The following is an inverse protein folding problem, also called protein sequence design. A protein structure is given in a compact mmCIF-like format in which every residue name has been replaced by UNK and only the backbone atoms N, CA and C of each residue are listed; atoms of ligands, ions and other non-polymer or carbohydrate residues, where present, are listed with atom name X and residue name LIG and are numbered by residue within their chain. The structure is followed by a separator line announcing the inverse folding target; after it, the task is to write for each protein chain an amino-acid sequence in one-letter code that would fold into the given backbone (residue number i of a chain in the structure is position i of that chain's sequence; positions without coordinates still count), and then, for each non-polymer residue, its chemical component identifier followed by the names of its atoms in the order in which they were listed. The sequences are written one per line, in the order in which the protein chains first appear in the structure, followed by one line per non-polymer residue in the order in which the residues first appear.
data_IF_710345194971
#
_entry.id   IF_710345194971
#
_cell.length_a   1.000
_cell.length_b   1.000
_cell.length_c   1.000
_cell.angle_alpha   90.00
_cell.angle_beta   90.00
_cell.angle_gamma   90.00
#
_symmetry.space_group_name_H-M   'P 1'
#
loop_
_entity.id
_entity.type
_entity.pdbx_description
1 polymer ?
#
# COMPACT_ATOMS: atom_id res chain seq x y z
N UNK A 1 -42.72 16.34 -31.65
CA UNK A 1 -41.24 15.47 -31.81
C UNK A 1 -39.91 16.63 -31.70
N UNK A 2 -39.64 16.31 -30.56
CA UNK A 2 -39.51 15.74 -29.21
C UNK A 2 -38.24 16.51 -28.18
N UNK A 3 -39.37 17.38 -27.32
CA UNK A 3 -38.56 18.25 -26.41
C UNK A 3 -39.35 18.83 -25.10
N UNK A 4 -39.02 17.33 -24.27
CA UNK A 4 -39.70 17.72 -23.24
C UNK A 4 -38.94 18.14 -21.99
N UNK A 5 -38.58 19.78 -22.11
CA UNK A 5 -38.08 20.02 -21.36
C UNK A 5 -38.82 19.74 -19.76
N UNK A 6 -38.11 18.85 -18.69
CA UNK A 6 -38.51 18.60 -17.25
C UNK A 6 -37.94 20.08 -16.34
N UNK A 7 -39.08 20.83 -16.02
CA UNK A 7 -38.32 21.98 -15.31
C UNK A 7 -38.90 21.30 -14.25
N UNK A 8 -37.53 20.89 -13.40
CA UNK A 8 -37.35 20.64 -12.08
C UNK A 8 -37.22 21.86 -11.22
N UNK A 9 -38.00 21.35 -9.97
CA UNK A 9 -37.87 22.53 -9.43
C UNK A 9 -36.63 23.34 -8.61
N UNK A 10 -36.36 24.42 -8.26
CA UNK A 10 -34.76 24.96 -7.44
C UNK A 10 -34.63 23.68 -5.90
N UNK A 11 -35.72 23.31 -5.82
CA UNK A 11 -35.66 22.47 -4.56
C UNK A 11 -35.64 20.79 -4.62
N UNK A 12 -35.58 20.75 -5.95
CA UNK A 12 -35.02 18.98 -6.22
C UNK A 12 -33.64 19.03 -7.13
N UNK A 13 -33.03 20.31 -7.46
CA UNK A 13 -31.47 20.60 -7.83
C UNK A 13 -30.47 20.82 -6.47
N UNK A 14 -31.23 21.01 -5.39
CA UNK A 14 -29.90 21.15 -4.27
C UNK A 14 -30.31 19.82 -3.51
N UNK A 15 -30.76 19.05 -4.01
CA UNK A 15 -31.28 17.95 -3.37
C UNK A 15 -30.13 16.61 -3.95
N UNK A 16 -30.15 16.27 -4.88
CA UNK A 16 -29.16 15.86 -6.17
C UNK A 16 -27.63 16.32 -5.56
N UNK A 17 -27.70 17.82 -5.30
CA UNK A 17 -25.96 17.87 -5.18
C UNK A 17 -25.23 17.16 -3.35
N UNK A 18 -26.59 16.76 -2.81
CA UNK A 18 -26.08 16.44 -1.68
C UNK A 18 -26.10 14.92 -1.39
N UNK A 19 -26.19 14.02 -2.43
CA UNK A 19 -26.44 12.68 -2.80
C UNK A 19 -24.67 12.42 -3.24
N UNK A 20 -24.20 13.62 -4.07
CA UNK A 20 -23.06 13.27 -4.62
C UNK A 20 -21.85 13.79 -4.09
N UNK A 21 -22.13 14.07 -2.90
CA UNK A 21 -20.73 14.15 -2.28
C UNK A 21 -20.27 13.02 -1.10
N UNK A 22 -20.22 11.92 -2.18
CA UNK A 22 -19.34 11.02 -1.84
C UNK A 22 -18.52 10.61 -2.54
N UNK A 23 -17.96 12.21 -3.19
CA UNK A 23 -16.56 12.30 -4.12
C UNK A 23 -15.46 11.99 -2.92
N UNK A 24 -15.07 10.70 -2.85
CA UNK A 24 -13.81 10.46 -2.19
C UNK A 24 -12.52 11.52 -1.95
N UNK A 25 -12.92 12.12 -1.12
CA UNK A 25 -11.72 13.43 -0.80
C UNK A 25 -10.22 13.57 -1.37
N UNK A 26 -9.99 13.65 -2.46
CA UNK A 26 -8.79 13.31 -2.78
C UNK A 26 -7.87 14.27 -2.30
N UNK A 27 -6.72 14.32 -2.00
CA UNK A 27 -5.52 15.21 -1.79
C UNK A 27 -5.16 16.37 -2.41
N UNK A 28 -5.23 16.28 -3.33
CA UNK A 28 -5.27 17.54 -4.96
C UNK A 28 -6.52 16.69 -5.83
N UNK A 29 -6.81 17.60 -6.56
CA UNK A 29 -6.91 18.03 -7.74
C UNK A 29 -6.55 17.79 -8.96
N UNK A 30 -5.44 18.19 -9.02
CA UNK A 30 -4.62 18.22 -9.86
C UNK A 30 -4.24 17.04 -10.20
N UNK A 31 -4.73 16.69 -11.89
CA UNK A 31 -4.10 14.92 -11.97
C UNK A 31 -2.90 14.71 -12.53
N UNK A 32 -1.88 15.75 -12.32
CA UNK A 32 -0.58 15.35 -12.83
C UNK A 32 0.09 15.43 -11.59
N UNK A 33 -0.30 15.71 -10.45
CA UNK A 33 0.03 15.31 -9.28
C UNK A 33 -0.25 13.91 -8.65
N UNK A 34 -1.67 13.58 -8.51
CA UNK A 34 -2.48 12.27 -8.19
C UNK A 34 -1.22 11.41 -9.39
N UNK A 35 -0.90 11.68 -10.51
CA UNK A 35 -0.28 10.81 -11.50
C UNK A 35 1.18 10.28 -10.67
N UNK A 36 1.95 11.81 -9.87
CA UNK A 36 3.19 11.57 -9.65
C UNK A 36 3.53 11.73 -8.11
N UNK A 37 3.05 10.68 -7.18
CA UNK A 37 3.00 10.93 -6.21
C UNK A 37 3.90 9.69 -5.46
N UNK A 38 4.65 10.46 -4.31
CA UNK A 38 5.28 9.88 -3.07
C UNK A 38 4.41 10.04 -2.01
N UNK A 39 4.73 8.84 -1.05
CA UNK A 39 4.30 9.03 0.13
C UNK A 39 4.92 9.50 1.34
N UNK A 40 4.61 10.65 1.94
CA UNK A 40 5.17 11.29 2.53
C UNK A 40 5.42 10.42 4.29
N UNK A 41 6.37 9.16 3.61
CA UNK A 41 6.81 8.21 4.52
C UNK A 41 8.36 8.31 5.05
N UNK A 42 8.86 7.04 5.31
CA UNK A 42 10.03 7.03 6.41
C UNK A 42 10.72 6.75 5.39
N UNK A 43 10.75 6.23 4.10
CA UNK A 43 11.90 5.77 3.16
C UNK A 43 11.36 5.80 1.58
N UNK A 44 10.21 7.00 1.63
CA UNK A 44 10.29 7.57 0.40
C UNK A 44 10.99 8.47 0.32
N UNK A 45 10.97 9.02 -1.82
CA UNK A 45 11.70 10.38 -1.82
C UNK A 45 10.54 11.25 -2.09
N UNK A 46 10.87 12.28 -2.30
CA UNK A 46 9.45 13.45 -2.07
C UNK A 46 8.91 13.83 -3.48
N UNK A 47 9.61 13.16 -4.27
CA UNK A 47 8.96 13.41 -5.74
C UNK A 47 9.55 11.85 -6.84
N UNK A 48 8.81 11.26 -7.60
CA UNK A 48 9.54 10.45 -8.48
C UNK A 48 10.74 10.69 -9.22
N UNK A 49 11.73 9.80 -9.52
CA UNK A 49 12.73 9.42 -10.65
C UNK A 49 12.92 8.46 -10.59
N UNK A 50 13.87 8.39 -11.76
CA UNK A 50 14.83 7.07 -12.23
C UNK A 50 15.93 6.90 -11.01
N UNK A 51 15.94 5.43 -10.27
CA UNK A 51 17.21 5.00 -9.79
C UNK A 51 17.67 3.64 -10.65
N UNK A 52 18.44 3.57 -11.47
CA UNK A 52 19.37 2.51 -12.13
C UNK A 52 19.20 1.30 -11.61
N UNK A 53 19.30 1.44 -10.22
CA UNK A 53 20.49 -0.01 -9.63
C UNK A 53 19.23 -0.35 -8.69
N UNK A 54 17.73 -0.26 -8.84
CA UNK A 54 16.68 -0.94 -8.04
C UNK A 54 16.84 -2.24 -7.69
N UNK A 55 16.93 -3.24 -6.45
CA UNK A 55 17.18 -4.25 -6.49
C UNK A 55 16.46 -5.58 -7.03
N UNK A 56 16.86 -6.59 -7.21
CA UNK A 56 15.86 -7.57 -7.45
C UNK A 56 14.48 -7.69 -8.18
N UNK A 57 13.39 -7.73 -7.02
CA UNK A 57 11.55 -7.41 -7.23
C UNK A 57 11.20 -6.29 -7.58
N UNK A 58 12.25 -5.11 -7.08
CA UNK A 58 11.85 -3.98 -7.23
C UNK A 58 12.37 -2.93 -8.23
N UNK A 59 13.19 -3.69 -9.51
CA UNK A 59 13.42 -3.10 -10.65
C UNK A 59 12.26 -3.02 -11.76
N UNK A 60 11.15 -3.18 -11.81
CA UNK A 60 10.17 -2.81 -12.24
C UNK A 60 9.93 -1.34 -12.24
N UNK A 61 10.47 -0.52 -11.19
CA UNK A 61 10.25 0.71 -10.84
C UNK A 61 11.49 1.79 -11.35
N UNK A 62 12.22 1.23 -11.76
CA UNK A 62 13.42 1.68 -12.17
C UNK A 62 13.75 3.07 -12.83
N UNK A 63 13.08 2.98 -14.05
CA UNK A 63 12.66 4.16 -14.36
C UNK A 63 11.96 5.25 -13.51
N UNK A 64 11.04 5.63 -13.37
CA UNK A 64 10.39 6.18 -11.90
C UNK A 64 9.70 5.52 -10.87
N UNK A 65 10.45 5.69 -10.30
CA UNK A 65 10.26 5.42 -8.54
C UNK A 65 10.19 6.48 -7.71
N UNK A 66 9.75 5.72 -6.25
CA UNK A 66 9.49 6.48 -5.19
C UNK A 66 10.36 6.43 -4.05
N UNK A 67 10.98 5.03 -4.16
CA UNK A 67 12.29 4.62 -3.44
C UNK A 67 13.60 4.65 -3.95
N UNK A 68 14.68 4.26 -3.26
CA UNK A 68 16.23 4.61 -3.43
C UNK A 68 16.96 3.03 -3.53
N UNK A 69 17.51 3.41 -4.38
CA UNK A 69 18.39 1.60 -4.31
C UNK A 69 18.83 1.19 -3.02
N UNK A 70 19.04 2.07 -1.97
CA UNK A 70 19.18 1.25 -0.64
C UNK A 70 18.10 0.78 0.13
N UNK A 71 16.96 1.80 0.13
CA UNK A 71 15.71 1.05 0.57
C UNK A 71 14.99 -0.18 -0.39
N UNK A 72 15.54 -0.62 -1.39
CA UNK A 72 15.34 -1.87 -1.89
C UNK A 72 16.05 -2.79 -1.74
N UNK A 73 17.34 -2.67 -1.18
CA UNK A 73 18.48 -3.45 -0.86
C UNK A 73 18.01 -3.74 0.76
N UNK A 74 17.76 -2.81 1.17
CA UNK A 74 17.60 -3.21 2.68
C UNK A 74 16.25 -4.48 2.91
N UNK A 75 15.23 -3.82 1.69
CA UNK A 75 13.99 -4.81 1.67
C UNK A 75 14.03 -6.42 1.92
N UNK A 76 15.34 -6.21 0.62
CA UNK A 76 15.43 -7.95 0.52
C UNK A 76 16.40 -8.43 1.28
N UNK A 77 17.93 -8.24 1.47
CA UNK A 77 18.68 -8.42 2.94
C UNK A 77 18.44 -8.49 3.95
N UNK A 78 17.86 -7.56 4.50
CA UNK A 78 17.67 -7.14 5.63
C UNK A 78 16.01 -7.38 6.21
N UNK A 79 15.64 -6.92 7.30
CA UNK A 79 14.35 -7.19 8.29
C UNK A 79 13.88 -5.96 7.85
N UNK A 80 13.65 -5.23 6.75
CA UNK A 80 12.84 -3.99 6.86
C UNK A 80 12.09 -3.53 7.68
N UNK A 81 11.82 -2.36 8.32
CA UNK A 81 10.96 -1.95 9.65
C UNK A 81 11.17 -3.12 10.49
N UNK A 82 12.10 -4.02 10.44
CA UNK A 82 12.76 -5.20 11.96
C UNK A 82 11.37 -6.16 11.97
N UNK A 83 11.04 -6.33 10.75
CA UNK A 83 9.31 -7.34 10.82
C UNK A 83 10.13 -8.82 10.51
N UNK A 84 9.65 -9.48 10.64
CA UNK A 84 10.18 -11.18 11.05
C UNK A 84 8.70 -11.83 10.47
N UNK A 85 8.52 -12.23 8.98
CA UNK A 85 8.05 -13.06 8.30
C UNK A 85 7.59 -14.72 9.23
N UNK A 86 9.15 -15.03 9.74
CA UNK A 86 9.25 -16.04 10.21
C UNK A 86 8.39 -16.32 11.73
N UNK A 87 7.52 -15.44 11.77
CA UNK A 87 7.08 -15.26 13.63
C UNK A 87 6.20 -16.48 13.99
N UNK A 88 5.44 -17.32 12.89
CA UNK A 88 5.31 -18.77 13.20
C UNK A 88 6.75 -19.86 13.21
N UNK A 89 7.46 -19.97 13.27
CA UNK A 89 8.84 -20.58 13.01
C UNK A 89 8.98 -22.11 14.07
N UNK A 90 8.44 -22.27 15.17
CA UNK A 90 7.63 -23.21 15.90
C UNK A 90 7.06 -24.17 15.07
N UNK A 91 6.12 -23.90 14.20
CA UNK A 91 5.57 -24.75 13.41
C UNK A 91 6.31 -24.46 11.98
N UNK A 92 6.72 -24.07 11.17
CA UNK A 92 7.33 -24.17 9.94
C UNK A 92 7.91 -22.38 9.85
N UNK A 93 8.93 -22.58 8.75
CA UNK A 93 9.24 -21.31 8.28
C UNK A 93 8.47 -20.71 7.04
N UNK A 94 8.31 -20.02 7.04
CA UNK A 94 7.23 -19.14 5.59
C UNK A 94 8.36 -19.28 4.13
N UNK A 95 7.86 -20.01 3.28
CA UNK A 95 8.36 -20.51 2.21
C UNK A 95 9.01 -19.25 0.97
N UNK A 96 9.73 -19.73 0.62
CA UNK A 96 9.99 -18.20 -0.76
C UNK A 96 8.93 -18.13 -1.38
N UNK A 97 8.12 -18.99 -1.36
CA UNK A 97 6.41 -18.45 -2.38
C UNK A 97 5.84 -17.70 -1.88
N UNK A 98 5.56 -17.84 -0.44
CA UNK A 98 5.04 -16.92 0.06
C UNK A 98 5.52 -15.40 0.11
N UNK A 99 6.76 -15.66 0.60
CA UNK A 99 7.62 -14.50 1.04
C UNK A 99 7.57 -13.31 -0.29
N UNK A 100 7.77 -14.23 -1.40
CA UNK A 100 8.26 -12.98 -2.92
C UNK A 100 6.75 -12.01 -2.71
N UNK A 101 5.71 -12.82 -2.49
CA UNK A 101 4.33 -11.67 -2.66
C UNK A 101 4.62 -10.45 -1.64
N UNK A 102 4.94 -10.62 -0.21
CA UNK A 102 5.45 -9.78 0.51
C UNK A 102 6.52 -8.64 0.09
N UNK A 103 7.69 -9.62 -0.43
CA UNK A 103 8.76 -8.44 -1.15
C UNK A 103 7.98 -7.52 -1.74
N UNK A 104 7.36 -7.98 -2.94
CA UNK A 104 6.94 -7.44 -3.71
C UNK A 104 5.97 -6.40 -3.52
N UNK A 105 4.76 -6.64 -2.49
CA UNK A 105 3.92 -5.59 -1.98
C UNK A 105 4.89 -4.25 -1.12
N UNK A 106 5.82 -4.88 -0.59
CA UNK A 106 7.22 -3.72 0.04
C UNK A 106 7.59 -3.13 -1.26
N UNK A 107 8.26 -3.59 -2.50
CA UNK A 107 8.53 -3.18 -3.42
C UNK A 107 7.48 -1.92 -3.83
N UNK A 108 5.99 -2.53 -3.87
CA UNK A 108 5.02 -1.60 -4.42
C UNK A 108 4.74 -0.40 -3.76
N UNK A 109 4.61 -0.79 -2.47
CA UNK A 109 4.55 0.44 -0.90
C UNK A 109 5.41 1.54 -1.50
N UNK A 110 6.97 0.70 -1.29
CA UNK A 110 7.78 1.90 -1.13
C UNK A 110 8.19 2.67 -3.01
N UNK A 111 8.24 2.00 -3.86
CA UNK A 111 8.66 2.77 -4.72
C UNK A 111 7.61 3.02 -5.62
N UNK A 112 6.21 2.70 -5.82
CA UNK A 112 5.38 3.37 -7.12
C UNK A 112 5.32 4.68 -6.96
N UNK A 113 4.96 5.24 -8.28
CA UNK A 113 4.72 6.54 -7.88
C UNK A 113 3.30 6.98 -8.22
N UNK A 114 2.67 5.96 -8.96
CA UNK A 114 1.20 5.95 -9.39
C UNK A 114 -0.07 5.46 -8.11
N UNK A 115 0.35 6.25 -7.29
CA UNK A 115 -1.10 5.71 -6.10
C UNK A 115 -1.47 7.30 -5.50
N UNK A 116 -1.55 7.95 -5.99
CA UNK A 116 -1.89 8.97 -5.46
C UNK A 116 -3.44 9.51 -5.15
N UNK A 117 -4.17 8.83 -5.84
CA UNK A 117 -5.82 8.56 -5.81
C UNK A 117 -5.96 7.70 -4.86
N UNK A 118 -5.25 6.81 -3.97
CA UNK A 118 -5.44 6.08 -3.03
C UNK A 118 -4.73 6.33 -1.82
N UNK A 119 -3.96 7.70 -1.42
CA UNK A 119 -3.38 8.36 -0.44
C UNK A 119 -4.36 9.15 0.01
N UNK A 120 -4.47 8.32 1.77
CA UNK A 120 -4.76 9.80 2.81
C UNK A 120 -3.73 9.90 3.91
N UNK A 121 -4.26 11.21 4.78
CA UNK A 121 -3.37 11.83 5.58
C UNK A 121 -3.49 11.02 7.02
N UNK A 122 -2.73 10.51 8.00
CA UNK A 122 -2.15 9.80 8.82
C UNK A 122 -1.78 10.33 10.00
N UNK A 123 -1.59 10.24 11.37
CA UNK A 123 -0.97 10.69 12.32
C UNK A 123 0.00 9.83 12.89
N UNK A 124 0.93 9.53 12.54
CA UNK A 124 2.01 8.63 12.91
C UNK A 124 2.95 9.59 13.09
N UNK A 125 3.66 8.29 14.43
CA UNK A 125 4.94 8.91 14.45
C UNK A 125 5.54 8.85 13.01
N UNK A 126 5.66 7.41 12.25
CA UNK A 126 6.91 7.13 11.54
C UNK A 126 6.50 7.10 9.70
N UNK A 127 5.06 8.43 9.68
CA UNK A 127 4.54 8.59 8.60
C UNK A 127 3.55 9.14 8.59
N UNK A 128 2.98 10.12 7.73
CA UNK A 128 2.12 11.35 7.07
C UNK A 128 0.59 10.99 6.66
N UNK A 129 1.41 9.89 5.77
CA UNK A 129 0.32 9.43 4.45
C UNK A 129 0.22 7.95 4.56
N UNK A 130 -0.38 7.04 3.66
CA UNK A 130 -0.11 5.99 3.74
C UNK A 130 -1.60 5.59 2.89
N UNK A 131 -1.23 4.03 2.08
CA UNK A 131 -2.28 3.79 1.02
C UNK A 131 -4.11 3.29 1.71
N UNK A 132 -4.87 3.61 1.10
CA UNK A 132 -6.05 3.36 1.33
C UNK A 132 -7.10 2.98 0.46
N UNK A 133 -7.46 1.82 0.24
CA UNK A 133 -8.58 1.23 -0.30
C UNK A 133 -7.77 0.97 -2.00
N UNK A 134 -6.47 0.86 -2.09
CA UNK A 134 -5.87 0.24 -3.59
C UNK A 134 -6.75 -0.64 -4.09
N UNK A 135 -6.99 -0.55 -5.21
CA UNK A 135 -7.69 -1.78 -5.91
C UNK A 135 -6.39 -2.49 -6.42
N UNK A 136 -6.29 -3.70 -5.79
CA UNK A 136 -5.52 -4.88 -5.95
C UNK A 136 -6.07 -5.74 -6.68
N UNK A 137 -5.36 -5.92 -8.18
CA UNK A 137 -6.06 -6.87 -9.29
C UNK A 137 -6.32 -8.10 -8.17
N UNK A 138 -7.14 -8.49 -9.05
CA UNK A 138 -8.18 -10.09 -8.40
C UNK A 138 -6.97 -11.41 -8.41
N UNK A 139 -6.13 -11.05 -9.64
CA UNK A 139 -5.36 -12.20 -9.67
C UNK A 139 -4.11 -11.90 -9.09
N UNK A 140 -3.56 -11.22 -8.55
CA UNK A 140 -2.54 -10.70 -7.76
C UNK A 140 -3.00 -10.82 -6.46
N UNK A 141 -4.38 -10.93 -6.16
CA UNK A 141 -4.95 -11.00 -4.71
C UNK A 141 -4.70 -12.34 -4.48
N UNK A 142 -5.11 -13.01 -5.44
CA UNK A 142 -5.33 -14.75 -5.83
C UNK A 142 -4.49 -15.46 -5.80
N UNK A 143 -3.10 -15.26 -6.28
CA UNK A 143 -2.26 -15.63 -6.35
C UNK A 143 -1.20 -15.46 -5.26
N UNK A 144 -0.87 -14.30 -4.41
CA UNK A 144 -1.08 -14.17 -2.95
C UNK A 144 -1.18 -14.98 -2.13
N UNK A 145 -2.38 -15.26 -1.66
CA UNK A 145 -3.26 -15.98 -1.12
C UNK A 145 -3.18 -17.69 -1.48
N UNK A 146 -2.75 -17.68 -2.63
CA UNK A 146 -2.69 -19.15 -2.94
C UNK A 146 -1.46 -19.78 -2.54
N UNK A 147 -0.20 -18.85 -2.80
CA UNK A 147 1.22 -18.81 -2.26
C UNK A 147 1.48 -19.19 -0.79
N UNK A 148 0.59 -18.37 -0.16
CA UNK A 148 0.33 -18.63 1.64
C UNK A 148 -0.16 -19.33 1.96
N UNK A 149 -1.24 -20.47 1.23
CA UNK A 149 -2.21 -20.73 1.76
C UNK A 149 -1.94 -22.03 2.90
N UNK A 150 -0.82 -22.37 2.68
CA UNK A 150 -0.14 -23.29 3.28
C UNK A 150 0.71 -22.84 3.97
N UNK A 151 0.82 -21.66 4.80
CA UNK A 151 1.76 -20.95 5.77
C UNK A 151 1.07 -20.67 7.22
N UNK A 152 1.72 -19.91 7.90
CA UNK A 152 1.52 -19.76 8.98
C UNK A 152 1.52 -18.70 9.51
N UNK A 153 0.46 -17.68 10.56
CA UNK A 153 0.60 -16.61 10.91
C UNK A 153 -0.28 -17.09 12.40
N UNK A 154 0.19 -16.26 13.10
CA UNK A 154 -0.60 -15.92 14.88
C UNK A 154 -1.47 -14.92 14.69
N UNK A 155 -2.01 -13.95 13.58
CA UNK A 155 -3.00 -12.73 13.57
C UNK A 155 -3.44 -12.17 12.13
N UNK A 156 -4.74 -12.13 11.83
CA UNK A 156 -5.39 -11.48 10.92
C UNK A 156 -4.57 -9.76 10.71
N UNK A 157 -3.82 -9.25 12.00
CA UNK A 157 -3.42 -7.97 11.26
C UNK A 157 -2.53 -7.83 11.97
N UNK A 158 -1.08 -7.44 11.33
CA UNK A 158 0.18 -7.44 11.66
C UNK A 158 0.82 -6.00 11.40
N UNK A 159 -0.17 -5.21 11.15
CA UNK A 159 -0.16 -3.63 11.25
C UNK A 159 -0.16 -3.31 12.94
N UNK A 160 -1.18 -3.82 14.07
CA UNK A 160 -1.25 -3.65 15.29
C UNK A 160 -1.18 -4.53 16.21
N UNK A 161 -1.21 -6.47 15.66
CA UNK A 161 -1.59 -7.42 16.77
C UNK A 161 -0.44 -8.26 17.57
N UNK A 162 0.66 -7.56 16.50
CA UNK A 162 2.04 -8.17 17.12
C UNK A 162 2.94 -7.47 18.46
N UNK A 163 3.10 -8.05 19.05
CA UNK A 163 4.32 -7.80 20.20
C UNK A 163 5.78 -7.22 20.06
N UNK A 164 5.85 -5.96 20.07
CA UNK A 164 7.73 -5.90 19.88
C UNK A 164 8.36 -5.92 21.23
N UNK A 165 9.18 -7.36 20.42
CA UNK A 165 10.36 -7.50 21.76
C UNK A 165 11.63 -7.33 21.11
N UNK A 166 12.82 -6.91 21.85
CA UNK A 166 14.41 -6.27 21.14
C UNK A 166 14.05 -5.84 19.89
N UNK A 167 13.31 -4.90 19.71
CA UNK A 167 13.32 -4.45 17.90
C UNK A 167 12.27 -5.51 17.03
N UNK A 168 12.13 -6.67 17.09
CA UNK A 168 11.13 -7.36 16.25
C UNK A 168 10.15 -7.80 16.85
N UNK A 169 9.05 -7.82 15.71
CA UNK A 169 7.80 -8.24 15.67
C UNK A 169 7.47 -9.77 16.57
N UNK A 170 6.92 -9.95 17.31
CA UNK A 170 6.72 -11.30 17.96
C UNK A 170 5.08 -11.74 18.44
N UNK A 171 4.51 -12.72 18.32
CA UNK A 171 3.17 -13.35 18.11
C UNK A 171 2.53 -13.03 20.18
N UNK A 172 1.17 -13.18 19.86
CA UNK A 172 1.06 -12.98 21.44
C UNK A 172 0.91 -14.11 21.90
N UNK A 173 1.39 -14.08 23.33
CA UNK A 173 0.90 -14.89 24.22
C UNK A 173 -0.20 -16.31 24.02
N UNK A 174 -0.69 -17.11 23.52
CA UNK A 174 -1.00 -18.32 23.57
C UNK A 174 -1.55 -18.22 21.84
N UNK A 175 -1.16 -17.39 21.16
CA UNK A 175 -1.44 -17.44 19.56
C UNK A 175 -0.79 -18.76 18.68
#
# INVERSE_FOLDING_TARGET
MLDMVIRMSPSVTLWLCFLVNFCLAQLTDDPSELLSWCLDGRHHKEKPGPEGELFSQCTPWKNRSCCTYNTTKNLHETKMYNFDYNHCSTVKNMSENCKRHFTQDHCFYECSPNIGPWVVKVNMKTRKERFYQVPLCASDCEAWFLACRDEYTCTDNWMRNFVWENGTNKCLPGA
#
